data_IF_004509012257
#
_entry.id   IF_004509012257
#
_cell.length_a   1.000
_cell.length_b   1.000
_cell.length_c   1.000
_cell.angle_alpha   90.00
_cell.angle_beta   90.00
_cell.angle_gamma   90.00
#
_symmetry.space_group_name_H-M   'P 1'
#
loop_
_entity.id
_entity.type
_entity.pdbx_description
1 polymer ?
#
# COMPACT_ATOMS: atom_id res chain seq x y z
N UNK A 1 -1.71 -13.78 -2.29
CA UNK A 1 -1.72 -14.25 -3.77
C UNK A 1 -3.23 -14.00 -4.13
N UNK A 2 -3.31 -13.53 -4.79
CA UNK A 2 -4.84 -13.63 -5.70
C UNK A 2 -5.74 -12.75 -4.72
N UNK A 3 -5.06 -11.64 -4.18
CA UNK A 3 -5.99 -10.63 -3.10
C UNK A 3 -5.76 -9.28 -3.13
N UNK A 4 -6.55 -8.20 -2.67
CA UNK A 4 -5.99 -6.76 -2.71
C UNK A 4 -6.53 -6.32 -1.24
N UNK A 5 -5.87 -5.00 -0.85
CA UNK A 5 -6.37 -4.89 0.37
C UNK A 5 -7.05 -3.48 0.17
N UNK A 6 -8.61 -3.42 0.84
CA UNK A 6 -9.27 -2.23 0.18
C UNK A 6 -10.21 -1.74 1.52
N UNK A 7 -10.16 -0.56 1.51
CA UNK A 7 -10.64 0.23 2.68
C UNK A 7 -12.84 -0.33 2.29
N UNK A 8 -12.82 -1.19 3.58
CA UNK A 8 -14.44 -1.49 3.51
C UNK A 8 -14.90 0.01 4.55
N UNK A 9 -17.00 0.37 3.97
CA UNK A 9 -16.98 1.44 4.53
C UNK A 9 -18.73 0.35 5.09
N UNK A 10 -18.89 -0.79 4.82
CA UNK A 10 -19.69 -1.77 5.20
C UNK A 10 -19.08 -2.81 5.57
N UNK A 11 -19.99 -3.48 6.85
CA UNK A 11 -20.01 -4.65 7.57
C UNK A 11 -21.48 -5.43 7.50
N UNK A 12 -21.62 -6.28 6.89
CA UNK A 12 -22.79 -7.18 6.91
C UNK A 12 -22.34 -8.47 7.78
N UNK A 13 -23.37 -9.01 8.70
CA UNK A 13 -23.45 -10.31 9.49
C UNK A 13 -24.51 -10.67 8.96
N UNK A 14 -24.49 -12.33 8.27
CA UNK A 14 -25.09 -13.19 7.87
C UNK A 14 -24.84 -14.85 8.66
N UNK A 15 -26.19 -14.94 9.01
CA UNK A 15 -25.52 -16.79 9.53
C UNK A 15 -25.21 -17.30 8.52
N UNK A 16 -25.24 -18.61 8.48
CA UNK A 16 -24.84 -19.93 7.75
C UNK A 16 -25.31 -20.04 6.85
N UNK A 17 -26.96 -19.60 6.84
CA UNK A 17 -28.08 -20.17 6.20
C UNK A 17 -28.33 -18.42 4.87
N UNK A 18 -27.27 -17.78 5.09
CA UNK A 18 -27.50 -16.76 4.24
C UNK A 18 -28.59 -15.94 4.66
N UNK A 19 -29.29 -15.53 5.74
CA UNK A 19 -29.86 -15.06 6.57
C UNK A 19 -29.42 -13.53 7.01
N UNK A 20 -30.15 -12.70 6.61
CA UNK A 20 -29.53 -11.19 7.59
C UNK A 20 -29.08 -11.60 8.84
N UNK A 21 -28.37 -10.76 9.66
CA UNK A 21 -28.48 -10.22 11.21
C UNK A 21 -28.70 -9.13 11.30
N UNK A 22 -27.54 -8.54 10.97
CA UNK A 22 -27.01 -6.98 10.97
C UNK A 22 -26.27 -6.35 10.12
N UNK A 23 -26.26 -5.24 10.02
CA UNK A 23 -25.12 -4.34 9.27
C UNK A 23 -24.74 -2.71 9.85
N UNK A 24 -23.19 -2.49 9.81
CA UNK A 24 -23.36 -1.31 10.24
C UNK A 24 -22.04 -0.56 9.62
N UNK A 25 -21.79 0.62 9.69
CA UNK A 25 -20.97 1.31 9.15
C UNK A 25 -19.37 1.24 9.72
N UNK A 26 -18.61 0.70 9.19
CA UNK A 26 -17.28 0.54 9.21
C UNK A 26 -16.41 2.27 8.86
N UNK A 27 -16.06 2.81 9.76
CA UNK A 27 -14.60 4.10 10.06
C UNK A 27 -13.46 3.25 9.61
N UNK A 28 -12.73 3.68 8.35
CA UNK A 28 -11.28 3.24 7.81
C UNK A 28 -10.79 2.06 8.05
N UNK A 29 -12.11 0.86 8.14
CA UNK A 29 -11.59 -0.56 7.97
C UNK A 29 -11.12 -1.41 6.60
N UNK A 30 -9.44 -1.53 6.99
CA UNK A 30 -8.94 -1.88 5.91
C UNK A 30 -9.09 -3.61 5.99
N UNK A 31 -9.35 -4.26 4.36
CA UNK A 31 -10.26 -5.73 4.62
C UNK A 31 -9.26 -6.29 3.71
N UNK A 32 -8.80 -7.36 3.79
CA UNK A 32 -8.39 -8.00 2.39
C UNK A 32 -9.58 -8.93 1.77
N UNK A 33 -9.09 -8.57 0.66
CA UNK A 33 -10.17 -9.40 -0.25
C UNK A 33 -9.88 -10.18 -1.34
N UNK A 34 -10.46 -11.19 -1.67
CA UNK A 34 -10.12 -12.32 -3.20
C UNK A 34 -10.44 -11.27 -4.75
N UNK A 35 -9.33 -11.64 -5.55
CA UNK A 35 -9.30 -11.09 -6.44
C UNK A 35 -8.58 -11.45 -7.64
N UNK A 36 -9.09 -11.32 -8.54
CA UNK A 36 -9.10 -11.80 -10.12
C UNK A 36 -7.46 -10.43 -10.25
N UNK A 37 -6.43 -10.80 -11.15
CA UNK A 37 -5.17 -10.10 -11.73
C UNK A 37 -6.57 -8.35 -12.09
N UNK A 38 -7.51 -8.82 -13.04
CA UNK A 38 -7.95 -7.73 -13.93
C UNK A 38 -8.90 -7.00 -12.35
N UNK A 39 -9.70 -7.85 -11.54
CA UNK A 39 -10.13 -7.03 -10.48
C UNK A 39 -9.58 -6.37 -9.79
N UNK A 40 -8.34 -6.34 -9.38
CA UNK A 40 -7.50 -5.86 -8.48
C UNK A 40 -6.60 -4.36 -9.00
N UNK A 41 -6.48 -4.72 -10.48
CA UNK A 41 -6.05 -3.27 -11.23
C UNK A 41 -7.36 -2.52 -12.13
N UNK A 42 -8.14 -2.18 -11.51
CA UNK A 42 -9.65 -2.14 -12.26
C UNK A 42 -9.86 -0.49 -11.99
N UNK A 43 -9.44 0.29 -13.05
CA UNK A 43 -10.03 1.47 -13.15
C UNK A 43 -10.91 2.00 -14.24
N UNK A 44 -11.26 1.15 -14.83
CA UNK A 44 -12.47 1.24 -15.73
C UNK A 44 -13.29 -0.06 -15.97
N UNK A 45 -14.87 -0.17 -16.40
CA UNK A 45 -15.63 -1.13 -17.01
C UNK A 45 -15.72 -1.79 -15.45
N UNK A 46 -16.77 -2.87 -16.07
CA UNK A 46 -17.58 -3.92 -14.85
C UNK A 46 -16.64 -4.93 -14.45
N UNK A 47 -15.82 -4.93 -13.13
CA UNK A 47 -14.71 -6.12 -13.29
C UNK A 47 -14.77 -6.79 -11.62
N UNK A 48 -15.77 -6.93 -10.92
CA UNK A 48 -16.25 -7.39 -9.48
C UNK A 48 -14.92 -8.27 -8.53
N UNK A 49 -14.70 -7.65 -8.01
CA UNK A 49 -13.96 -8.58 -6.71
C UNK A 49 -14.86 -9.80 -6.30
N UNK A 50 -14.11 -11.02 -6.04
CA UNK A 50 -14.55 -12.03 -5.66
C UNK A 50 -16.20 -12.08 -4.76
N UNK A 51 -15.77 -11.62 -3.96
CA UNK A 51 -16.70 -11.50 -2.15
C UNK A 51 -17.01 -10.52 -1.76
N UNK A 52 -16.04 -9.73 -1.77
CA UNK A 52 -16.55 -8.54 -1.12
C UNK A 52 -16.13 -7.63 -1.83
N UNK A 53 -17.33 -6.38 -2.45
CA UNK A 53 -17.09 -5.05 -3.04
C UNK A 53 -17.87 -4.08 -2.84
N UNK A 54 -18.23 -3.01 -4.20
CA UNK A 54 -18.86 -1.55 -3.30
C UNK A 54 -20.47 -2.65 -3.63
N UNK A 55 -21.50 -1.71 -3.31
CA UNK A 55 -22.82 -1.92 -3.41
C UNK A 55 -23.59 -1.92 -4.74
N UNK A 56 -22.60 -1.59 -5.73
CA UNK A 56 -23.12 -1.65 -7.14
C UNK A 56 -23.49 -3.23 -7.48
N UNK A 57 -21.81 -3.83 -7.00
CA UNK A 57 -21.68 -5.66 -7.59
C UNK A 57 -22.50 -6.40 -6.64
N UNK A 58 -22.47 -5.88 -4.97
CA UNK A 58 -23.11 -7.20 -4.37
C UNK A 58 -24.93 -7.26 -4.22
N UNK A 59 -25.49 -6.02 -4.83
CA UNK A 59 -26.44 -6.30 -4.48
C UNK A 59 -27.37 -5.42 -5.80
N UNK A 60 -28.42 -6.79 -6.27
CA UNK A 60 -28.80 -7.11 -7.20
C UNK A 60 -30.35 -6.27 -7.09
N UNK A 61 -30.65 -5.53 -6.14
CA UNK A 61 -31.76 -4.76 -5.97
C UNK A 61 -31.74 -3.10 -5.97
N UNK A 62 -29.82 -3.02 -6.19
CA UNK A 62 -29.11 -1.48 -6.41
C UNK A 62 -29.84 -0.57 -7.38
N UNK A 63 -30.41 -1.22 -9.02
CA UNK A 63 -30.91 -0.64 -9.74
C UNK A 63 -32.37 -0.01 -9.39
N UNK A 64 -32.88 -0.84 -8.86
CA UNK A 64 -34.42 -0.87 -8.22
C UNK A 64 -34.36 0.85 -7.30
N UNK A 65 -33.48 1.00 -6.62
CA UNK A 65 -33.25 1.76 -5.43
C UNK A 65 -32.11 3.41 -6.53
N UNK A 66 -32.70 3.29 -7.68
CA UNK A 66 -31.90 4.25 -8.30
C UNK A 66 -30.45 4.48 -8.36
N UNK A 67 -29.60 3.48 -8.43
CA UNK A 67 -28.47 3.34 -8.63
C UNK A 67 -28.02 4.48 -9.42
N UNK A 68 -26.97 5.07 -9.15
CA UNK A 68 -26.46 6.23 -10.22
C UNK A 68 -25.44 5.34 -11.62
N UNK A 69 -24.70 4.57 -10.69
CA UNK A 69 -24.13 3.88 -11.83
C UNK A 69 -24.11 2.55 -12.41
N UNK A 70 -23.95 2.22 -13.10
CA UNK A 70 -24.41 0.60 -14.01
C UNK A 70 -24.27 -0.36 -12.88
N UNK A 71 -25.02 -1.32 -12.68
CA UNK A 71 -24.89 -2.12 -11.73
C UNK A 71 -23.89 -3.52 -12.44
N UNK A 72 -23.02 -4.03 -11.56
CA UNK A 72 -22.09 -5.26 -11.57
C UNK A 72 -22.80 -6.49 -11.18
N UNK A 73 -23.85 -6.57 -10.69
CA UNK A 73 -24.62 -7.35 -10.34
C UNK A 73 -24.05 -9.28 -10.74
N UNK A 74 -25.00 -9.08 -12.06
CA UNK A 74 -24.74 -9.80 -12.88
C UNK A 74 -23.17 -11.00 -12.91
N UNK A 75 -22.08 -9.47 -12.71
CA UNK A 75 -20.80 -10.50 -13.19
C UNK A 75 -20.35 -11.18 -11.89
N UNK A 76 -20.49 -10.31 -11.01
CA UNK A 76 -21.07 -10.80 -9.64
C UNK A 76 -20.91 -12.13 -9.16
N UNK A 77 -22.33 -11.68 -9.40
CA UNK A 77 -22.99 -13.43 -9.08
C UNK A 77 -22.49 -14.94 -10.03
N UNK A 78 -21.85 -14.11 -11.42
CA UNK A 78 -21.99 -15.43 -11.67
C UNK A 78 -20.29 -15.96 -11.51
N UNK A 79 -19.47 -14.45 -11.33
CA UNK A 79 -18.06 -15.36 -10.37
C UNK A 79 -18.34 -16.09 -9.15
N UNK A 80 -18.97 -15.36 -8.36
CA UNK A 80 -19.80 -16.17 -6.72
C UNK A 80 -19.68 -17.66 -7.26
N UNK A 81 -20.61 -17.87 -8.18
CA UNK A 81 -21.61 -19.15 -8.10
C UNK A 81 -20.59 -19.74 -8.64
N UNK A 82 -19.41 -19.59 -9.72
CA UNK A 82 -18.56 -20.25 -10.24
C UNK A 82 -18.06 -20.81 -9.44
N UNK A 83 -17.36 -19.79 -8.21
CA UNK A 83 -16.44 -20.90 -7.39
C UNK A 83 -17.42 -21.83 -5.98
N UNK A 84 -18.83 -21.12 -5.56
CA UNK A 84 -19.82 -21.80 -5.29
C UNK A 84 -19.62 -23.26 -5.54
N UNK A 85 -19.96 -23.53 -6.98
CA UNK A 85 -20.51 -24.89 -7.35
C UNK A 85 -18.53 -25.96 -7.74
N UNK A 86 -17.61 -24.80 -7.41
CA UNK A 86 -16.19 -25.77 -7.51
C UNK A 86 -15.92 -26.59 -6.69
N UNK A 87 -15.13 -27.51 -6.71
CA UNK A 87 -14.69 -28.44 -5.93
C UNK A 87 -13.52 -27.87 -4.56
N UNK A 88 -13.05 -26.17 -4.84
CA UNK A 88 -12.76 -25.39 -3.63
C UNK A 88 -14.01 -24.70 -2.91
N UNK A 89 -15.42 -25.27 -3.05
CA UNK A 89 -15.98 -24.24 -2.65
C UNK A 89 -16.00 -23.97 -0.77
N UNK A 90 -16.27 -22.61 -0.64
CA UNK A 90 -16.26 -22.98 0.89
C UNK A 90 -17.34 -22.20 1.64
N UNK A 91 -18.01 -22.81 2.51
CA UNK A 91 -19.19 -22.91 3.57
C UNK A 91 -19.59 -21.50 3.53
N UNK A 92 -18.81 -20.36 4.24
CA UNK A 92 -19.35 -19.06 4.03
C UNK A 92 -19.24 -17.94 2.84
N UNK A 93 -18.70 -18.90 1.70
CA UNK A 93 -18.83 -18.20 0.40
C UNK A 93 -20.14 -19.08 0.01
N UNK A 94 -20.56 -19.80 0.07
CA UNK A 94 -22.04 -20.11 -0.14
C UNK A 94 -23.17 -19.45 0.67
N UNK A 95 -22.95 -19.40 1.75
CA UNK A 95 -23.59 -18.70 2.63
C UNK A 95 -23.62 -16.88 1.80
N UNK A 96 -23.03 -16.63 1.57
CA UNK A 96 -22.49 -15.07 1.07
C UNK A 96 -23.53 -15.08 -0.56
N UNK A 97 -22.92 -16.31 -1.10
CA UNK A 97 -24.21 -16.08 -2.68
C UNK A 97 -25.50 -16.88 -2.36
N UNK A 98 -25.82 -17.30 -1.23
CA UNK A 98 -27.24 -17.37 -0.65
C UNK A 98 -27.92 -15.98 -0.28
N UNK A 99 -27.33 -15.67 0.65
CA UNK A 99 -27.95 -14.36 0.88
C UNK A 99 -27.87 -13.24 -0.54
N UNK A 100 -27.09 -13.15 -1.06
CA UNK A 100 -27.20 -12.20 -2.35
C UNK A 100 -28.10 -12.37 -3.54
N UNK A 101 -28.38 -13.49 -3.19
CA UNK A 101 -29.53 -14.04 -4.70
C UNK A 101 -30.78 -13.76 -4.00
N UNK A 102 -31.19 -13.89 -2.55
CA UNK A 102 -32.22 -12.87 -2.83
C UNK A 102 -32.97 -11.43 -3.17
N UNK A 103 -31.83 -10.95 -3.38
CA UNK A 103 -32.04 -9.44 -3.57
C UNK A 103 -32.52 -8.60 -3.49
N UNK A 104 -31.83 -8.50 -1.55
CA UNK A 104 -32.40 -7.77 -0.79
C UNK A 104 -31.20 -6.88 -0.45
N UNK A 105 -30.17 -6.16 -0.96
CA UNK A 105 -28.77 -5.94 -0.09
C UNK A 105 -28.99 -4.52 0.56
N UNK A 106 -30.13 -3.84 -0.79
CA UNK A 106 -29.95 -2.45 -0.35
C UNK A 106 -31.20 -2.19 0.46
N UNK A 107 -32.35 -2.97 0.64
CA UNK A 107 -33.48 -2.87 1.39
C UNK A 107 -33.47 -3.27 2.36
N UNK A 108 -32.26 -4.30 2.87
CA UNK A 108 -31.86 -4.61 4.46
C UNK A 108 -30.87 -3.37 4.87
N UNK A 109 -30.14 -2.77 4.13
CA UNK A 109 -29.13 -1.85 4.60
C UNK A 109 -29.93 -0.67 5.43
N UNK A 110 -31.04 -0.06 4.23
CA UNK A 110 -31.92 0.95 4.45
C UNK A 110 -32.88 0.43 5.82
N UNK A 111 -33.08 -0.67 6.07
CA UNK A 111 -33.98 -1.05 7.21
C UNK A 111 -32.70 -0.58 8.53
N UNK A 112 -31.53 -1.16 8.16
CA UNK A 112 -30.72 -0.70 9.42
C UNK A 112 -30.38 0.34 9.59
N UNK A 113 -30.55 1.47 8.66
CA UNK A 113 -30.29 3.11 8.75
C UNK A 113 -28.22 3.04 8.39
N UNK A 114 -28.61 2.03 7.38
CA UNK A 114 -26.92 2.13 6.88
C UNK A 114 -26.87 3.05 5.44
N UNK A 115 -27.82 2.47 4.64
CA UNK A 115 -28.28 3.50 3.26
C UNK A 115 -29.22 4.45 3.66
N UNK A 116 -29.41 5.39 2.79
CA UNK A 116 -30.52 6.39 3.22
C UNK A 116 -31.30 6.08 1.98
N UNK A 117 -32.73 6.29 1.83
CA UNK A 117 -33.46 6.69 0.54
C UNK A 117 -34.22 8.15 0.76
N UNK A 118 -34.60 8.47 -0.53
CA UNK A 118 -36.17 8.96 -0.42
C UNK A 118 -36.58 8.66 -1.45
N UNK A 119 -38.38 8.41 -1.19
CA UNK A 119 -39.22 8.25 -2.16
C UNK A 119 -38.91 7.05 -3.09
N UNK A 120 -37.90 6.15 -2.51
CA UNK A 120 -37.55 4.31 -3.25
C UNK A 120 -35.98 4.94 -4.06
N UNK A 121 -35.87 5.88 -3.86
CA UNK A 121 -34.13 6.09 -4.72
C UNK A 121 -32.70 6.38 -3.79
N UNK A 122 -31.75 6.19 -3.81
CA UNK A 122 -30.78 6.55 -2.47
C UNK A 122 -30.28 7.80 -3.17
N UNK A 123 -30.31 8.24 -1.72
CA UNK A 123 -29.95 9.81 -1.23
C UNK A 123 -28.14 10.17 -1.84
N UNK A 124 -28.39 10.95 -2.79
CA UNK A 124 -26.95 12.11 -3.14
C UNK A 124 -26.74 13.36 -2.90
N UNK A 125 -27.48 13.75 -2.13
CA UNK A 125 -27.47 14.87 -0.95
C UNK A 125 -28.31 15.09 0.13
N UNK A 126 -27.47 15.39 1.26
CA UNK A 126 -27.79 15.36 2.36
C UNK A 126 -28.08 16.85 2.87
N UNK A 127 -29.78 17.24 2.92
CA UNK A 127 -30.47 18.49 3.17
C UNK A 127 -30.90 18.50 4.74
N UNK A 128 -30.80 17.58 5.03
CA UNK A 128 -31.40 17.97 6.52
C UNK A 128 -30.56 18.79 7.50
N UNK A 129 -31.74 19.61 8.36
CA UNK A 129 -31.04 20.02 9.48
C UNK A 129 -30.03 19.57 10.56
N UNK A 130 -30.29 18.12 10.59
CA UNK A 130 -29.78 16.42 11.51
C UNK A 130 -28.34 16.42 11.25
N UNK A 131 -27.76 15.91 11.95
CA UNK A 131 -26.41 15.15 11.72
C UNK A 131 -26.29 14.20 10.31
N UNK A 132 -25.31 14.91 9.60
CA UNK A 132 -25.11 13.86 8.59
C UNK A 132 -24.78 12.50 8.91
N UNK A 133 -25.62 11.28 8.23
CA UNK A 133 -25.16 10.01 8.51
C UNK A 133 -23.82 9.57 8.47
N UNK A 134 -23.56 8.18 9.04
CA UNK A 134 -21.94 7.95 9.48
C UNK A 134 -21.77 7.37 7.80
N UNK A 135 -22.34 7.29 6.96
CA UNK A 135 -21.93 6.54 6.29
C UNK A 135 -21.34 7.43 5.52
N UNK A 136 -22.37 8.66 5.12
CA UNK A 136 -22.02 9.96 4.15
C UNK A 136 -21.13 10.56 4.51
N UNK A 137 -20.71 10.90 5.73
CA UNK A 137 -19.34 11.38 6.02
C UNK A 137 -17.94 10.84 5.75
N UNK A 138 -18.21 9.07 5.72
CA UNK A 138 -16.90 8.51 4.88
C UNK A 138 -16.91 8.54 3.34
N UNK A 139 -17.58 8.66 2.71
CA UNK A 139 -18.23 8.52 1.17
C UNK A 139 -17.32 9.73 0.68
N UNK A 140 -16.56 9.27 -0.70
CA UNK A 140 -16.12 10.68 -0.93
C UNK A 140 -16.89 11.11 -1.91
N UNK A 141 -17.27 12.59 -2.32
CA UNK A 141 -18.24 13.18 -2.84
C UNK A 141 -17.42 13.33 -4.50
N UNK A 142 -18.40 13.20 -5.29
CA UNK A 142 -18.11 12.99 -6.84
C UNK A 142 -19.20 14.20 -7.32
N UNK A 143 -18.48 15.67 -7.89
CA UNK A 143 -18.70 16.16 -8.68
C UNK A 143 -20.42 17.05 -7.55
N UNK A 144 -19.78 17.03 -5.82
CA UNK A 144 -20.59 17.01 -4.97
C UNK A 144 -21.61 16.08 -4.74
N UNK A 145 -21.98 15.51 -5.51
CA UNK A 145 -22.74 14.14 -4.95
C UNK A 145 -22.23 13.09 -4.09
N UNK A 146 -23.26 12.35 -3.17
CA UNK A 146 -22.77 11.13 -2.64
C UNK A 146 -23.02 9.74 -3.84
N UNK A 147 -21.85 8.84 -3.82
CA UNK A 147 -22.68 7.89 -4.42
C UNK A 147 -22.82 6.80 -2.93
N UNK A 148 -23.82 6.11 -2.64
CA UNK A 148 -23.98 5.02 -1.82
C UNK A 148 -23.53 3.47 -2.52
N UNK A 149 -23.79 3.59 -3.95
CA UNK A 149 -23.31 2.11 -4.43
C UNK A 149 -21.92 2.32 -4.28
N UNK A 150 -21.31 3.18 -4.21
CA UNK A 150 -19.62 3.35 -4.31
C UNK A 150 -18.77 2.78 -3.16
N UNK A 151 -19.77 2.21 -1.62
CA UNK A 151 -19.42 1.76 -0.55
C UNK A 151 -19.28 0.32 -0.61
N UNK A 152 -18.37 -0.13 -0.49
CA UNK A 152 -17.12 -1.45 -0.19
C UNK A 152 -18.18 -2.09 0.90
N UNK A 153 -18.96 -3.04 0.96
CA UNK A 153 -19.00 -3.92 1.73
C UNK A 153 -18.40 -5.07 2.02
N UNK A 154 -17.92 -5.68 3.35
CA UNK A 154 -17.76 -7.02 3.98
C UNK A 154 -18.53 -7.93 4.70
N UNK A 155 -18.34 -8.89 4.54
CA UNK A 155 -18.76 -9.68 5.27
C UNK A 155 -18.46 -10.58 6.28
N UNK A 156 -18.98 -10.89 7.50
CA UNK A 156 -19.20 -12.15 8.38
C UNK A 156 -20.12 -13.05 8.64
N UNK A 157 -19.89 -14.03 8.59
CA UNK A 157 -20.89 -16.03 8.71
C UNK A 157 -20.37 -15.56 9.98
N UNK A 158 -21.91 -15.70 10.65
CA UNK A 158 -21.46 -16.35 11.99
C UNK A 158 -22.54 -17.59 12.14
N UNK A 159 -21.18 -18.13 12.68
CA UNK A 159 -21.71 -19.66 13.26
C UNK A 159 -21.59 -20.28 14.83
N UNK A 160 -22.77 -20.77 14.85
CA UNK A 160 -22.74 -21.44 16.44
C UNK A 160 -21.30 -22.07 16.59
N UNK A 161 -20.72 -21.88 17.57
CA UNK A 161 -19.64 -22.28 18.36
C UNK A 161 -18.62 -21.84 17.69
N UNK A 162 -17.76 -21.46 16.57
CA UNK A 162 -17.17 -20.72 15.56
C UNK A 162 -16.70 -19.33 16.39
N UNK A 163 -15.78 -19.12 16.67
CA UNK A 163 -14.93 -17.77 17.09
C UNK A 163 -14.27 -16.89 15.95
N UNK A 164 -14.08 -17.53 14.65
CA UNK A 164 -13.83 -16.48 13.72
C UNK A 164 -15.02 -16.75 12.78
N UNK A 165 -15.71 -15.10 12.30
CA UNK A 165 -16.91 -15.45 11.44
C UNK A 165 -16.75 -13.84 10.57
N UNK A 166 -15.45 -13.17 10.37
CA UNK A 166 -15.13 -12.54 9.73
C UNK A 166 -14.47 -12.75 8.35
N UNK A 167 -14.95 -12.78 7.15
CA UNK A 167 -14.07 -13.78 5.85
C UNK A 167 -13.00 -13.43 5.44
N UNK A 168 -12.69 -11.67 5.59
CA UNK A 168 -11.66 -11.31 5.57
C UNK A 168 -10.12 -11.49 6.13
N UNK A 169 -10.44 -12.18 7.33
CA UNK A 169 -9.73 -12.25 8.50
C UNK A 169 -9.51 -14.38 8.57
N UNK A 170 -10.07 -15.18 7.70
CA UNK A 170 -10.45 -17.05 7.80
C UNK A 170 -9.06 -17.18 6.97
N UNK A 171 -8.17 -17.60 7.17
CA UNK A 171 -7.03 -17.97 5.76
C UNK A 171 -7.68 -19.41 5.20
N UNK A 172 -8.88 -20.26 5.30
CA UNK A 172 -9.51 -20.96 4.96
C UNK A 172 -9.75 -20.42 3.40
N UNK A 173 -11.18 -19.53 3.54
CA UNK A 173 -11.26 -19.07 3.07
C UNK A 173 -10.37 -18.02 1.03
N UNK A 174 -9.39 -17.61 1.86
CA UNK A 174 -8.23 -17.28 1.17
C UNK A 174 -7.61 -18.26 0.27
N UNK A 175 -7.28 -19.37 1.42
CA UNK A 175 -6.66 -20.68 0.58
C UNK A 175 -7.61 -21.10 -0.60
N UNK A 176 -9.07 -21.31 -0.16
CA UNK A 176 -9.65 -21.59 -1.39
C UNK A 176 -10.21 -20.83 -2.22
N UNK A 177 -10.15 -19.52 -2.16
CA UNK A 177 -9.94 -18.50 -3.40
C UNK A 177 -8.97 -18.99 -4.35
N UNK A 178 -7.59 -18.43 -3.66
CA UNK A 178 -6.46 -18.66 -4.29
C UNK A 178 -6.03 -20.07 -5.24
N UNK A 179 -6.77 -21.22 -5.01
CA UNK A 179 -6.83 -22.54 -5.45
C UNK A 179 -8.09 -22.02 -6.29
N UNK A 180 -9.38 -22.02 -6.56
CA UNK A 180 -10.05 -21.83 -7.09
C UNK A 180 -9.40 -20.96 -8.85
N UNK A 181 -9.03 -19.75 -8.06
CA UNK A 181 -8.72 -18.56 -9.17
C UNK A 181 -7.29 -18.92 -10.16
N UNK A 182 -5.93 -19.77 -9.23
CA UNK A 182 -4.87 -20.25 -9.95
C UNK A 182 -5.04 -21.41 -11.19
N UNK A 183 -6.61 -21.41 -11.20
CA UNK A 183 -7.23 -22.75 -12.24
C UNK A 183 -7.80 -21.93 -13.23
N UNK A 184 -8.11 -20.81 -13.56
CA UNK A 184 -8.41 -20.06 -14.66
C UNK A 184 -7.22 -19.36 -15.38
N UNK A 185 -6.22 -19.02 -15.23
CA UNK A 185 -4.69 -19.10 -15.91
C UNK A 185 -4.85 -19.66 -17.09
N UNK A 186 -4.70 -18.40 -18.45
CA UNK A 186 -4.61 -18.75 -19.76
C UNK A 186 -3.43 -19.34 -20.40
N UNK A 187 -2.40 -18.79 -19.70
CA UNK A 187 -0.92 -18.94 -20.35
C UNK A 187 0.12 -18.77 -19.37
N UNK A 188 0.65 -20.33 -19.64
CA UNK A 188 1.89 -20.97 -19.57
C UNK A 188 3.08 -20.49 -20.16
N UNK A 189 4.15 -19.89 -19.21
CA UNK A 189 5.70 -19.43 -19.83
C UNK A 189 6.58 -19.71 -19.04
N UNK A 190 7.85 -20.12 -19.79
CA UNK A 190 8.82 -19.98 -18.64
C UNK A 190 9.09 -18.74 -17.70
N UNK A 191 8.95 -18.63 -16.68
CA UNK A 191 9.10 -17.59 -15.86
C UNK A 191 10.50 -16.97 -15.86
N UNK A 192 10.94 -15.66 -15.86
CA UNK A 192 12.39 -14.71 -16.21
C UNK A 192 12.79 -14.79 -14.63
N UNK A 193 12.18 -14.99 -13.96
CA UNK A 193 12.18 -14.77 -12.28
C UNK A 193 12.81 -16.48 -11.67
N UNK A 194 12.08 -17.60 -11.81
CA UNK A 194 12.16 -18.73 -11.30
C UNK A 194 13.13 -19.79 -12.71
N UNK A 195 12.80 -19.49 -13.90
CA UNK A 195 13.27 -20.44 -14.77
C UNK A 195 12.23 -21.22 -14.43
N UNK A 196 10.88 -21.38 -14.47
CA UNK A 196 10.34 -22.57 -14.25
C UNK A 196 9.07 -22.11 -15.04
N UNK A 197 7.92 -23.16 -15.62
CA UNK A 197 7.49 -23.35 -16.64
C UNK A 197 5.98 -22.89 -15.39
N UNK A 198 5.39 -21.55 -15.73
CA UNK A 198 4.37 -21.00 -14.56
C UNK A 198 3.56 -20.47 -15.82
N UNK A 199 2.26 -20.34 -14.73
CA UNK A 199 1.12 -19.39 -15.10
C UNK A 199 1.78 -17.87 -15.53
N UNK A 200 1.92 -17.32 -16.50
CA UNK A 200 2.43 -15.69 -16.50
C UNK A 200 1.26 -14.86 -16.54
N UNK A 201 1.58 -13.68 -15.86
CA UNK A 201 0.89 -12.61 -15.27
C UNK A 201 0.35 -11.89 -17.06
N UNK A 202 -0.20 -11.43 -17.13
CA UNK A 202 -0.65 -10.54 -18.20
C UNK A 202 -0.87 -9.17 -17.95
N UNK A 203 -1.50 -8.81 -16.66
CA UNK A 203 -1.54 -7.73 -16.44
C UNK A 203 -0.98 -7.73 -14.68
N UNK A 204 -0.08 -6.75 -14.23
CA UNK A 204 0.95 -6.75 -13.04
C UNK A 204 0.36 -5.40 -12.45
N UNK A 205 0.31 -5.70 -10.76
CA UNK A 205 -0.53 -4.90 -9.72
C UNK A 205 -0.11 -3.85 -10.15
N UNK A 206 -0.69 -2.18 -9.64
CA UNK A 206 -1.01 -1.22 -9.72
C UNK A 206 -1.42 -0.88 -8.23
N UNK A 207 -1.06 0.14 -8.13
CA UNK A 207 -1.25 1.00 -5.91
C UNK A 207 -0.21 0.68 -5.38
N UNK A 208 0.96 0.35 -5.74
CA UNK A 208 1.89 -0.02 -5.00
C UNK A 208 2.18 1.16 -3.72
N UNK A 209 2.41 2.27 -3.97
CA UNK A 209 2.65 3.77 -2.88
C UNK A 209 1.06 3.46 -2.34
N UNK A 210 0.50 3.87 -2.53
CA UNK A 210 -0.97 4.17 -2.08
C UNK A 210 -2.47 3.93 -2.52
N UNK A 211 -3.34 4.08 -2.43
CA UNK A 211 -4.69 3.14 -3.24
C UNK A 211 -5.16 3.92 -4.41
N UNK A 212 -4.91 5.42 -4.19
CA UNK A 212 -5.23 5.96 -5.39
C UNK A 212 -4.15 5.99 -6.70
N UNK A 213 -2.95 5.23 -6.37
CA UNK A 213 -1.62 5.35 -7.35
C UNK A 213 -1.96 4.51 -8.63
N UNK A 214 -2.18 4.77 -9.70
CA UNK A 214 -2.16 4.30 -10.89
C UNK A 214 -1.12 3.25 -11.42
N UNK A 215 -0.17 3.93 -10.90
CA UNK A 215 1.17 3.69 -11.88
C UNK A 215 1.61 2.39 -11.23
N UNK A 216 2.31 1.57 -12.50
CA UNK A 216 2.70 0.00 -12.27
C UNK A 216 3.80 0.05 -12.50
N UNK A 217 4.89 -0.90 -11.72
CA UNK A 217 5.99 -1.46 -12.15
C UNK A 217 6.60 -1.97 -13.11
N UNK A 218 6.04 -2.97 -13.43
CA UNK A 218 6.03 -3.62 -14.42
C UNK A 218 4.86 -3.21 -15.73
N UNK A 219 5.18 -2.93 -17.05
CA UNK A 219 4.02 -2.94 -18.12
C UNK A 219 4.61 -3.27 -19.30
N UNK A 220 4.25 -4.39 -19.76
CA UNK A 220 4.54 -4.96 -20.72
C UNK A 220 3.32 -5.24 -21.86
N UNK A 221 2.29 -4.99 -21.50
CA UNK A 221 1.35 -5.22 -21.97
C UNK A 221 0.33 -4.32 -23.15
N UNK A 222 1.46 -3.07 -23.66
CA UNK A 222 1.18 -2.10 -24.24
C UNK A 222 1.49 -2.65 -25.65
N UNK A 223 0.27 -2.85 -26.93
CA UNK A 223 0.26 -3.19 -28.24
C UNK A 223 0.28 -1.89 -29.07
N UNK A 224 0.37 -1.02 -28.62
CA UNK A 224 0.86 0.65 -29.35
C UNK A 224 1.53 0.96 -29.34
N UNK A 225 2.29 0.87 -27.91
CA UNK A 225 3.50 1.72 -27.66
C UNK A 225 4.85 0.80 -28.08
N UNK A 226 5.94 1.22 -27.22
CA UNK A 226 7.24 0.45 -28.13
C UNK A 226 8.32 0.09 -27.03
N UNK A 227 7.23 -0.85 -26.23
CA UNK A 227 7.82 -0.86 -24.20
C UNK A 227 9.00 -2.16 -24.98
N UNK A 228 8.66 -3.05 -26.09
CA UNK A 228 8.83 -3.91 -26.39
C UNK A 228 9.78 -4.10 -27.69
N UNK A 229 9.60 -2.84 -28.74
CA UNK A 229 10.00 -2.80 -29.91
C UNK A 229 11.39 -2.78 -29.92
N UNK A 230 12.31 -3.42 -30.84
CA UNK A 230 13.64 -3.66 -31.21
C UNK A 230 14.50 -4.13 -30.68
N UNK A 231 13.43 -5.16 -29.08
CA UNK A 231 14.29 -5.92 -28.28
C UNK A 231 13.72 -7.58 -28.68
N UNK A 232 12.31 -7.33 -28.82
CA UNK A 232 11.52 -8.56 -28.60
C UNK A 232 10.59 -8.46 -29.76
N UNK A 233 10.06 -9.58 -30.32
CA UNK A 233 8.77 -9.24 -31.09
C UNK A 233 7.50 -9.56 -30.47
N UNK A 234 7.27 -10.11 -29.22
CA UNK A 234 5.71 -9.44 -28.58
C UNK A 234 6.09 -9.30 -27.31
N UNK A 235 4.86 -9.16 -26.45
CA UNK A 235 4.98 -8.12 -25.21
C UNK A 235 5.18 -9.32 -24.50
N UNK A 236 5.02 -10.65 -24.82
CA UNK A 236 5.05 -11.77 -23.58
C UNK A 236 6.65 -12.26 -23.91
N UNK A 237 7.53 -11.89 -24.95
CA UNK A 237 8.95 -12.16 -24.82
C UNK A 237 9.23 -11.06 -23.83
N UNK A 238 9.33 -9.58 -23.65
CA UNK A 238 9.37 -8.86 -23.25
C UNK A 238 9.66 -8.77 -21.79
N UNK A 239 8.33 -9.80 -21.62
CA UNK A 239 8.25 -9.50 -19.77
C UNK A 239 7.53 -11.00 -19.09
N UNK A 240 7.84 -11.97 -19.34
CA UNK A 240 7.52 -13.13 -18.61
C UNK A 240 8.19 -13.60 -17.15
N UNK A 241 6.62 -12.81 -16.54
CA UNK A 241 6.47 -13.24 -15.40
C UNK A 241 5.84 -13.38 -14.34
N UNK A 242 6.28 -14.73 -13.91
CA UNK A 242 4.76 -15.57 -12.96
C UNK A 242 3.75 -15.16 -12.43
N UNK A 243 2.98 -14.90 -12.78
CA UNK A 243 1.72 -14.31 -11.45
C UNK A 243 2.03 -14.21 -10.19
N UNK A 244 2.42 -15.85 -9.64
CA UNK A 244 2.70 -15.75 -8.34
C UNK A 244 4.07 -14.71 -8.31
N UNK A 245 5.01 -14.97 -9.03
CA UNK A 245 6.05 -13.94 -8.50
C UNK A 245 5.85 -12.63 -8.60
N UNK A 246 5.11 -12.05 -8.76
CA UNK A 246 4.23 -10.65 -9.50
C UNK A 246 4.07 -10.10 -8.23
N UNK A 247 2.74 -10.89 -8.15
CA UNK A 247 1.93 -10.86 -6.86
C UNK A 247 2.88 -10.59 -5.48
N UNK A 248 3.85 -11.83 -4.98
CA UNK A 248 4.57 -11.71 -3.79
C UNK A 248 5.58 -11.03 -4.16
N UNK A 249 5.73 -10.03 -5.01
CA UNK A 249 6.98 -9.09 -4.91
C UNK A 249 6.20 -7.56 -4.68
N UNK A 250 5.33 -7.75 -5.37
CA UNK A 250 4.27 -6.53 -5.47
C UNK A 250 3.75 -6.22 -3.47
N UNK A 251 3.26 -7.45 -3.12
CA UNK A 251 2.63 -7.60 -1.53
C UNK A 251 3.53 -7.19 -0.89
N UNK A 252 5.03 -7.82 -1.20
CA UNK A 252 5.81 -7.37 -0.20
C UNK A 252 6.37 -6.14 -0.34
N UNK A 253 6.59 -5.38 -1.51
CA UNK A 253 6.91 -4.07 -1.90
C UNK A 253 5.76 -3.22 -0.60
N UNK A 254 4.64 -3.18 -0.98
CA UNK A 254 3.36 -2.32 -0.20
C UNK A 254 3.69 -2.47 0.75
N UNK A 255 3.55 -3.76 1.15
CA UNK A 255 4.31 -4.21 3.09
C UNK A 255 5.50 -3.48 3.53
N UNK A 256 6.37 -3.63 3.11
CA UNK A 256 7.66 -3.13 3.26
C UNK A 256 7.19 -0.93 3.16
N UNK A 257 6.80 -0.57 2.20
CA UNK A 257 6.26 1.06 2.27
C UNK A 257 5.54 1.28 3.49
N UNK A 258 4.73 0.21 4.07
CA UNK A 258 3.88 0.97 4.94
C UNK A 258 4.60 0.44 6.21
N UNK A 259 5.32 -0.16 6.41
CA UNK A 259 5.71 -0.83 7.93
C UNK A 259 7.49 -0.02 7.68
N UNK A 260 7.87 0.40 6.84
CA UNK A 260 9.48 0.71 7.01
C UNK A 260 9.35 2.33 7.07
N UNK A 261 10.33 2.52 7.76
CA UNK A 261 10.95 4.28 7.48
C UNK A 261 10.88 4.63 5.95
N UNK A 262 9.84 5.28 5.29
CA UNK A 262 10.00 4.77 3.93
C UNK A 262 9.81 6.58 3.87
N UNK A 263 11.38 7.88 3.18
CA UNK A 263 10.82 8.90 3.03
C UNK A 263 10.03 9.02 1.46
N UNK A 264 8.97 9.85 1.80
CA UNK A 264 8.13 10.24 0.50
C UNK A 264 8.26 11.74 0.35
N UNK A 265 8.28 12.13 -0.90
CA UNK A 265 8.27 13.43 -1.48
C UNK A 265 7.44 13.03 -2.61
N UNK A 266 5.72 13.32 -2.58
CA UNK A 266 4.71 13.44 -3.63
C UNK A 266 4.99 11.83 -4.07
N UNK A 267 5.15 11.54 -5.56
CA UNK A 267 5.78 10.31 -6.34
C UNK A 267 7.06 9.75 -6.20
N UNK A 268 8.09 10.31 -5.59
CA UNK A 268 9.06 9.87 -5.41
C UNK A 268 9.26 8.65 -4.06
N UNK A 269 9.70 8.08 -3.64
CA UNK A 269 10.13 7.12 -2.47
C UNK A 269 11.16 6.42 -2.64
N UNK A 270 11.88 6.75 -1.16
CA UNK A 270 12.82 5.55 -1.06
C UNK A 270 13.09 5.00 -0.03
N UNK A 271 13.26 3.75 0.29
CA UNK A 271 13.20 2.49 0.39
C UNK A 271 14.22 1.78 1.14
N UNK A 272 14.70 1.80 2.36
CA UNK A 272 15.25 0.73 2.95
C UNK A 272 15.42 -0.41 3.83
N UNK A 273 15.28 -1.71 3.91
CA UNK A 273 15.37 -2.81 4.65
C UNK A 273 15.95 -3.87 4.50
N UNK A 274 16.14 -4.71 5.66
CA UNK A 274 16.88 -6.18 5.87
C UNK A 274 15.86 -6.95 4.89
N UNK A 275 17.02 -8.01 4.42
CA UNK A 275 16.68 -8.90 3.89
C UNK A 275 15.66 -10.08 4.53
N UNK A 276 15.96 -10.02 6.16
CA UNK A 276 15.50 -10.94 6.96
C UNK A 276 14.42 -10.55 7.55
N UNK A 277 13.88 -8.64 6.83
CA UNK A 277 12.64 -8.42 7.91
C UNK A 277 12.81 -7.47 9.15
N UNK A 278 13.88 -7.44 9.66
CA UNK A 278 14.43 -6.44 10.56
C UNK A 278 14.41 -4.94 10.19
N UNK A 279 14.15 -4.07 11.00
CA UNK A 279 13.92 -2.95 11.15
C UNK A 279 15.26 -2.06 10.49
N UNK A 280 15.44 -1.45 9.80
CA UNK A 280 16.89 -0.62 9.22
C UNK A 280 16.51 1.16 9.98
N UNK A 281 17.39 2.11 9.87
CA UNK A 281 17.75 3.12 10.14
C UNK A 281 16.90 3.84 8.91
N UNK A 282 16.23 4.72 8.56
CA UNK A 282 16.31 5.73 7.26
C UNK A 282 17.07 6.45 7.01
N UNK A 283 17.58 6.10 5.63
CA UNK A 283 18.83 7.04 5.44
C UNK A 283 18.88 8.34 5.19
N UNK A 284 17.58 9.12 4.95
CA UNK A 284 17.87 10.70 4.54
C UNK A 284 17.38 11.14 5.68
N UNK A 285 17.18 10.86 6.97
CA UNK A 285 16.53 11.51 8.34
C UNK A 285 17.21 11.14 9.32
N UNK A 286 17.94 11.24 9.97
CA UNK A 286 18.45 10.98 11.02
C UNK A 286 16.91 11.22 12.50
N UNK A 287 16.87 10.07 13.15
CA UNK A 287 15.66 10.02 13.73
C UNK A 287 16.67 10.84 15.32
N UNK A 288 15.91 12.09 15.13
CA UNK A 288 15.97 12.78 16.15
C UNK A 288 16.14 13.19 18.05
N UNK A 289 15.02 12.25 17.89
CA UNK A 289 14.16 11.68 19.28
C UNK A 289 15.46 10.59 19.85
N UNK A 290 15.41 9.75 19.05
CA UNK A 290 16.59 8.32 19.24
C UNK A 290 17.97 9.15 19.68
N UNK A 291 18.49 9.90 18.69
CA UNK A 291 19.86 10.98 19.12
C UNK A 291 19.25 11.85 20.11
N UNK A 292 18.51 12.65 20.02
CA UNK A 292 18.28 13.44 21.67
C UNK A 292 18.50 12.80 22.60
N UNK A 293 17.85 11.49 22.89
CA UNK A 293 18.03 10.51 24.55
C UNK A 293 19.44 10.16 24.22
N UNK A 294 19.92 9.89 23.45
CA UNK A 294 21.57 9.68 23.67
C UNK A 294 22.57 10.72 24.03
N UNK A 295 21.75 11.69 23.84
CA UNK A 295 22.91 13.48 23.83
C UNK A 295 22.22 13.39 25.64
N UNK A 296 21.23 13.61 25.96
CA UNK A 296 20.69 13.59 27.44
C UNK A 296 21.32 13.00 28.08
N UNK A 297 21.69 11.81 28.12
CA UNK A 297 22.25 10.47 28.88
C UNK A 297 23.81 10.72 29.38
N UNK A 298 24.66 11.62 28.74
CA UNK A 298 25.81 12.62 28.82
C UNK A 298 25.57 13.66 29.48
N UNK A 299 24.96 13.92 30.41
CA UNK A 299 25.34 14.77 31.92
C UNK A 299 27.01 15.24 31.86
N UNK A 300 27.54 16.53 31.66
CA UNK A 300 28.88 17.01 31.84
C UNK A 300 29.94 16.73 30.79
N UNK A 301 29.31 17.07 29.24
CA UNK A 301 30.41 17.41 28.30
C UNK A 301 31.46 18.64 29.18
N UNK A 302 32.93 18.06 29.25
CA UNK A 302 33.86 18.95 29.81
C UNK A 302 33.95 19.88 28.76
N UNK A 303 33.74 20.91 28.57
CA UNK A 303 33.62 22.45 27.49
C UNK A 303 34.94 22.49 26.72
N UNK A 304 36.09 21.52 27.67
CA UNK A 304 37.70 21.67 27.59
C UNK A 304 38.48 20.34 26.44
N UNK A 305 37.00 19.77 26.11
CA UNK A 305 37.52 18.78 25.33
C UNK A 305 37.12 18.86 23.93
N UNK A 306 37.68 18.40 23.01
CA UNK A 306 37.59 18.44 21.27
C UNK A 306 36.00 17.79 21.06
N UNK A 307 35.69 19.11 20.55
CA UNK A 307 33.89 18.99 20.40
C UNK A 307 33.52 17.82 19.14
N UNK A 308 34.33 17.96 18.50
CA UNK A 308 34.20 16.59 16.94
C UNK A 308 34.78 15.73 17.34
N UNK A 309 35.40 15.13 18.69
CA UNK A 309 35.83 13.69 19.14
C UNK A 309 34.94 13.45 19.86
N UNK A 310 34.31 14.40 20.71
CA UNK A 310 32.83 13.71 21.69
C UNK A 310 31.82 13.85 20.50
N UNK A 311 31.49 14.18 19.53
CA UNK A 311 30.62 13.56 18.81
C UNK A 311 30.19 12.76 18.45
N UNK A 312 31.79 12.21 17.46
CA UNK A 312 32.25 11.37 17.08
C UNK A 312 32.17 9.99 18.20
N UNK A 313 32.43 10.41 19.03
CA UNK A 313 31.83 8.67 20.18
C UNK A 313 30.24 8.97 20.28
N UNK A 314 29.90 9.74 20.44
CA UNK A 314 28.11 9.71 20.53
C UNK A 314 27.68 9.09 19.34
N UNK A 315 27.90 9.18 17.97
CA UNK A 315 27.64 8.89 16.82
C UNK A 315 27.64 7.19 16.88
N UNK A 316 29.14 6.94 17.59
CA UNK A 316 29.34 5.49 17.33
C UNK A 316 28.33 4.68 18.46
N UNK A 317 27.83 5.49 19.27
CA UNK A 317 27.15 4.79 20.46
C UNK A 317 25.91 4.62 20.12
N UNK A 318 25.07 5.90 18.80
CA UNK A 318 24.08 5.90 18.89
C UNK A 318 24.02 4.74 17.30
N UNK A 319 24.52 4.99 16.42
CA UNK A 319 24.67 3.82 15.89
C UNK A 319 25.00 1.90 15.86
N UNK A 320 26.11 2.39 17.07
CA UNK A 320 25.49 0.70 17.76
C UNK A 320 24.08 0.30 18.93
N UNK A 321 23.58 1.22 19.53
CA UNK A 321 22.35 0.94 19.89
C UNK A 321 21.67 0.83 18.74
N UNK A 322 21.35 1.48 17.87
CA UNK A 322 20.13 0.93 16.67
C UNK A 322 20.89 -0.71 16.22
N UNK A 323 21.91 -0.70 16.18
CA UNK A 323 22.70 -1.88 15.45
C UNK A 323 21.88 -3.10 16.54
N UNK A 324 22.06 -2.83 17.87
CA UNK A 324 21.31 -3.83 18.84
C UNK A 324 20.12 -3.57 18.84
N UNK A 325 19.69 -2.40 19.06
CA UNK A 325 18.28 -2.08 19.24
C UNK A 325 17.19 -3.43 17.92
N UNK A 326 17.53 -2.71 17.00
CA UNK A 326 16.95 -3.80 15.86
C UNK A 326 17.81 -5.23 15.68
N UNK A 327 18.69 -5.53 16.61
CA UNK A 327 18.99 -6.88 16.30
C UNK A 327 20.14 -7.42 14.57
N UNK A 328 20.62 -6.26 14.28
CA UNK A 328 21.33 -6.23 12.74
C UNK A 328 22.58 -6.52 12.94
N UNK A 329 22.99 -7.83 12.25
CA UNK A 329 24.36 -8.69 12.14
C UNK A 329 24.82 -8.00 11.72
N UNK A 330 26.20 -7.80 11.24
CA UNK A 330 27.19 -7.22 10.66
C UNK A 330 27.34 -7.25 8.63
N UNK A 331 26.95 -9.02 8.51
CA UNK A 331 26.34 -9.32 7.21
C UNK A 331 25.21 -9.41 6.82
N UNK A 332 24.42 -8.84 7.76
CA UNK A 332 22.49 -8.82 7.69
C UNK A 332 22.69 -7.81 5.95
N UNK A 333 21.87 -8.46 5.12
CA UNK A 333 21.84 -7.67 3.80
C UNK A 333 20.58 -6.90 3.75
N UNK A 334 21.08 -5.70 3.38
CA UNK A 334 20.29 -4.41 3.35
C UNK A 334 20.25 -4.41 1.90
N UNK A 335 18.75 -4.08 1.51
CA UNK A 335 18.05 -3.44 -0.07
C UNK A 335 17.56 -2.52 0.32
N UNK A 336 17.68 -1.42 -0.78
CA UNK A 336 17.51 0.03 -1.08
C UNK A 336 17.30 0.35 -2.16
N UNK A 337 16.21 1.44 -2.23
CA UNK A 337 15.24 1.12 -3.21
C UNK A 337 15.11 2.53 -3.55
N UNK A 338 15.03 3.16 -4.72
CA UNK A 338 14.17 4.75 -5.03
C UNK A 338 13.46 4.24 -6.16
N UNK A 339 11.93 4.52 -5.89
CA UNK A 339 10.89 4.64 -6.77
C UNK A 339 10.95 6.31 -7.62
N UNK A 340 9.86 6.24 -8.50
CA UNK A 340 9.17 7.62 -8.87
C UNK A 340 8.16 7.15 -10.10
N UNK A 341 7.55 8.01 -10.27
CA UNK A 341 6.21 7.85 -11.48
C UNK A 341 6.81 8.75 -12.91
N UNK A 342 7.19 8.00 -13.91
CA UNK A 342 7.69 8.89 -14.83
C UNK A 342 6.63 9.28 -15.76
N UNK A 343 5.42 8.91 -15.57
CA UNK A 343 4.14 9.70 -16.25
C UNK A 343 3.30 8.59 -14.72
N UNK A 344 2.08 9.12 -15.24
CA UNK A 344 0.66 8.93 -14.50
C UNK A 344 0.28 7.14 -13.97
N UNK A 345 0.95 6.34 -15.15
CA UNK A 345 0.76 4.88 -15.65
C UNK A 345 1.60 4.36 -15.47
N UNK A 346 3.13 4.92 -15.04
CA UNK A 346 4.06 4.13 -15.47
C UNK A 346 5.28 4.99 -14.03
N UNK A 347 5.54 3.91 -13.21
CA UNK A 347 6.87 3.83 -11.98
C UNK A 347 8.11 3.07 -12.33
N UNK A 348 9.39 4.12 -12.24
CA UNK A 348 10.37 3.58 -12.78
C UNK A 348 11.10 3.47 -11.37
N UNK A 349 12.21 2.67 -11.73
CA UNK A 349 13.37 2.43 -10.29
C UNK A 349 14.51 3.05 -10.70
N UNK A 350 14.65 4.04 -10.06
CA UNK A 350 15.54 5.53 -9.78
C UNK A 350 16.57 5.16 -9.50
N UNK A 351 16.65 4.29 -8.16
CA UNK A 351 18.13 3.82 -7.67
C UNK A 351 17.49 2.26 -6.74
N UNK A 352 19.03 1.10 -6.70
CA UNK A 352 18.77 0.20 -6.44
C UNK A 352 20.05 -0.20 -6.49
N UNK A 353 20.02 -1.05 -5.05
CA UNK A 353 21.69 -1.36 -4.42
C UNK A 353 20.89 -2.30 -3.15
N UNK A 354 21.91 -3.08 -3.48
CA UNK A 354 21.91 -4.33 -2.07
C UNK A 354 23.74 -4.00 -1.36
N UNK A 355 23.95 -4.34 0.10
CA UNK A 355 24.81 -3.83 0.69
C UNK A 355 24.85 -4.65 1.82
N UNK A 356 25.48 -4.61 3.10
CA UNK A 356 25.49 -4.94 4.16
C UNK A 356 25.70 -4.19 5.41
N UNK A 357 24.85 -4.56 6.52
CA UNK A 357 24.40 -3.30 7.79
C UNK A 357 25.21 -2.94 8.17
N UNK A 358 26.47 -3.66 8.08
CA UNK A 358 28.07 -3.27 8.34
C UNK A 358 28.10 -1.46 7.24
N UNK A 359 28.32 -2.05 6.03
CA UNK A 359 29.19 -0.76 5.06
C UNK A 359 27.67 0.08 5.50
N UNK A 360 26.24 -0.38 5.33
CA UNK A 360 25.52 0.49 5.56
C UNK A 360 25.07 1.69 6.32
N UNK A 361 25.60 1.39 8.03
CA UNK A 361 25.13 1.83 8.77
C UNK A 361 26.81 3.18 8.83
N UNK A 362 27.58 1.86 8.45
CA UNK A 362 29.06 2.97 8.36
C UNK A 362 29.10 4.10 7.27
N UNK A 363 28.20 4.29 6.15
CA UNK A 363 27.90 5.10 5.48
C UNK A 363 27.05 6.46 6.27
N UNK A 364 26.16 5.55 6.59
CA UNK A 364 24.88 6.79 7.50
C UNK A 364 25.83 7.29 8.60
N UNK A 365 27.22 6.52 9.50
CA UNK A 365 27.98 7.49 10.22
C UNK A 365 28.80 8.53 9.81
N UNK A 366 29.45 7.95 8.40
CA UNK A 366 30.44 8.63 7.94
C UNK A 366 29.94 10.17 7.11
N UNK A 367 28.45 10.00 6.61
CA UNK A 367 27.66 11.25 6.38
C UNK A 367 27.60 12.21 7.62
N UNK A 368 27.10 11.46 8.92
CA UNK A 368 26.71 12.63 9.82
C UNK A 368 27.98 13.14 10.20
N UNK A 369 29.15 12.25 9.87
CA UNK A 369 30.83 12.79 10.67
C UNK A 369 31.10 14.48 9.78
N UNK A 370 31.30 13.66 8.47
CA UNK A 370 31.53 14.79 7.48
C UNK A 370 30.52 16.03 7.44
N UNK A 371 29.47 15.81 7.70
CA UNK A 371 28.45 17.20 7.31
C UNK A 371 27.76 17.75 8.79
N UNK A 372 28.03 16.95 9.56
CA UNK A 372 27.24 17.41 10.53
C UNK A 372 27.94 19.29 11.29
N UNK A 373 26.71 19.64 11.62
CA UNK A 373 27.03 20.83 12.43
C UNK A 373 26.09 20.97 13.41
N UNK A 374 25.79 22.52 13.98
CA UNK A 374 24.99 22.89 15.36
C UNK A 374 23.68 23.15 14.59
N UNK A 375 22.55 22.30 15.06
CA UNK A 375 21.11 22.81 13.91
C UNK A 375 20.26 23.19 15.27
N UNK A 376 19.44 23.80 15.19
CA UNK A 376 17.99 23.96 15.97
C UNK A 376 16.88 22.96 15.38
N UNK A 377 16.63 21.87 16.06
CA UNK A 377 15.62 20.82 15.76
C UNK A 377 14.35 21.13 16.70
N UNK A 378 12.71 20.76 15.69
CA UNK A 378 12.01 20.73 17.44
C UNK A 378 12.01 19.25 17.46
N UNK A 379 11.67 19.00 18.45
CA UNK A 379 11.60 17.35 19.23
C UNK A 379 10.95 17.75 20.32
N UNK A 380 9.74 16.82 20.23
CA UNK A 380 8.57 17.04 21.15
C UNK A 380 8.55 18.50 21.66
N UNK A 381 7.63 18.66 19.94
CA UNK A 381 7.08 20.21 20.80
C UNK A 381 8.41 21.40 20.85
N UNK A 382 9.26 21.10 21.30
CA UNK A 382 10.61 21.82 22.19
C UNK A 382 11.49 22.30 20.74
N UNK A 383 12.21 23.33 20.66
CA UNK A 383 13.52 23.56 19.91
C UNK A 383 14.29 23.33 20.97
N UNK A 384 14.93 22.17 19.82
CA UNK A 384 16.67 21.53 20.88
C UNK A 384 17.80 22.72 19.70
N UNK A 385 18.66 22.07 20.13
CA UNK A 385 20.03 22.65 19.52
C UNK A 385 20.43 20.55 19.54
N UNK A 386 20.89 20.58 18.33
CA UNK A 386 21.26 19.44 18.07
C UNK A 386 22.42 19.59 16.69
N UNK A 387 23.22 18.60 17.27
CA UNK A 387 24.56 18.42 15.97
C UNK A 387 24.63 17.15 15.27
N UNK A 388 24.34 17.40 14.24
CA UNK A 388 23.85 16.43 13.13
C UNK A 388 23.89 16.97 11.95
N UNK A 389 24.09 15.98 10.76
CA UNK A 389 23.92 16.57 9.12
C UNK A 389 22.73 16.89 8.86
N UNK A 390 22.74 17.88 7.91
CA UNK A 390 21.70 18.34 7.23
C UNK A 390 20.61 17.81 7.15
N UNK A 391 19.02 17.51 6.93
CA UNK A 391 18.58 16.65 5.65
C UNK A 391 18.26 17.13 4.98
N UNK A 392 17.93 16.37 3.98
CA UNK A 392 17.75 16.50 2.58
C UNK A 392 16.84 18.13 2.19
N UNK A 393 16.04 17.98 2.81
CA UNK A 393 15.00 19.13 2.67
C UNK A 393 15.92 20.50 3.05
N UNK A 394 16.71 20.73 4.02
CA UNK A 394 17.31 21.60 4.67
C UNK A 394 18.55 21.93 3.45
N UNK A 395 19.27 21.27 3.01
CA UNK A 395 20.29 21.04 1.66
C UNK A 395 19.51 21.63 0.52
N UNK A 396 18.04 21.23 0.31
CA UNK A 396 17.45 21.91 -0.73
C UNK A 396 17.01 23.04 -0.60
N UNK A 397 16.73 23.56 0.82
CA UNK A 397 16.17 24.62 1.27
C UNK A 397 17.31 26.00 1.43
N UNK A 398 18.61 25.33 1.90
CA UNK A 398 20.07 26.31 1.53
C UNK A 398 20.54 26.57 0.33
N UNK A 399 19.91 25.38 -0.88
CA UNK A 399 20.34 25.61 -2.24
C UNK A 399 19.30 26.35 -2.91
N UNK A 400 18.24 26.13 -3.11
CA UNK A 400 17.52 27.11 -3.96
C UNK A 400 16.07 28.17 -3.50
N UNK A 401 16.38 27.82 -1.57
CA UNK A 401 15.20 28.92 -0.80
C UNK A 401 14.24 29.23 -1.32
N UNK A 402 13.55 29.84 -1.71
CA UNK A 402 12.20 30.65 -2.07
C UNK A 402 11.05 29.92 -3.58
N UNK A 403 12.40 29.32 -4.21
CA UNK A 403 12.37 28.67 -5.69
C UNK A 403 11.73 27.12 -5.39
N UNK A 404 11.89 26.55 -4.38
CA UNK A 404 11.29 25.23 -4.08
C UNK A 404 9.85 25.09 -3.70
N UNK A 405 8.90 26.52 -3.31
CA UNK A 405 7.79 26.30 -3.41
C UNK A 405 6.98 25.78 -4.30
N UNK A 406 7.69 25.76 -5.64
CA UNK A 406 6.91 24.99 -7.25
C UNK A 406 7.74 24.60 -7.84
N UNK A 407 8.84 23.76 -7.39
CA UNK A 407 9.54 23.30 -8.11
C UNK A 407 9.79 22.09 -7.91
N UNK A 408 8.73 20.96 -7.59
CA UNK A 408 9.10 19.75 -7.47
C UNK A 408 9.98 18.67 -7.74
N UNK A 409 9.91 19.03 -9.64
CA UNK A 409 11.18 18.38 -10.58
C UNK A 409 11.98 18.74 -10.16
N UNK A 410 12.80 19.52 -9.38
CA UNK A 410 14.28 20.50 -9.00
C UNK A 410 14.68 19.48 -7.87
N UNK A 411 12.96 19.59 -6.76
CA UNK A 411 13.62 18.66 -5.38
C UNK A 411 13.63 17.04 -5.99
N UNK A 412 13.40 16.60 -6.78
CA UNK A 412 13.31 15.13 -7.10
C UNK A 412 14.52 14.64 -7.77
N UNK A 413 14.91 15.87 -8.87
CA UNK A 413 16.28 15.73 -9.45
C UNK A 413 17.65 15.77 -8.42
N UNK A 414 17.99 16.97 -7.25
CA UNK A 414 18.62 16.76 -6.25
C UNK A 414 18.40 15.89 -5.45
N UNK A 415 17.20 15.43 -5.15
CA UNK A 415 17.18 13.89 -4.04
C UNK A 415 17.84 12.86 -4.41
N UNK A 416 17.40 12.55 -5.74
CA UNK A 416 18.33 11.08 -6.44
C UNK A 416 19.82 11.40 -6.80
N UNK A 417 20.31 12.27 -6.67
CA UNK A 417 21.68 13.20 -7.06
C UNK A 417 22.33 12.90 -5.57
N UNK A 418 21.74 12.99 -4.20
CA UNK A 418 22.09 12.95 -3.03
C UNK A 418 21.87 11.75 -2.27
N UNK A 419 20.78 11.03 -3.08
CA UNK A 419 20.81 9.94 -1.89
C UNK A 419 22.08 8.52 -2.33
N UNK A 420 22.58 8.78 -3.03
CA UNK A 420 23.86 7.76 -3.41
C UNK A 420 24.81 8.16 -2.48
N UNK A 421 25.00 9.55 -2.31
CA UNK A 421 26.31 10.28 -1.33
C UNK A 421 26.02 10.04 -0.24
N UNK A 422 24.44 9.67 0.47
CA UNK A 422 24.20 9.51 1.77
C UNK A 422 24.75 7.42 2.20
N UNK A 423 24.36 7.06 1.22
CA UNK A 423 23.99 5.25 1.09
C UNK A 423 25.23 4.93 0.45
N UNK A 424 26.26 5.54 -0.44
CA UNK A 424 27.19 4.96 -0.72
C UNK A 424 28.31 5.59 -0.38
N UNK A 425 28.55 6.72 -0.40
CA UNK A 425 29.73 7.92 -0.01
C UNK A 425 30.19 8.76 -0.69
N UNK A 426 29.33 8.75 -1.87
CA UNK A 426 29.59 9.45 -3.25
C UNK A 426 30.28 10.74 -3.34
N UNK A 427 30.64 11.57 -3.75
CA UNK A 427 31.14 12.60 -3.79
C UNK A 427 29.96 13.58 -3.89
N UNK A 428 29.49 14.58 -3.23
CA UNK A 428 28.15 15.63 -3.09
C UNK A 428 28.32 16.49 -4.71
N UNK A 429 27.54 16.39 -5.69
CA UNK A 429 27.43 16.86 -6.96
C UNK A 429 27.83 18.34 -6.93
N UNK A 430 28.48 18.61 -7.65
CA UNK A 430 29.19 20.17 -7.92
C UNK A 430 27.87 20.82 -8.35
#
# INVERSE_FOLDING_TARGET
ICHTLQNAHIHIAINNKGEFIRAEVLEKAQVVLPATEQSAGRSSGLCPHALADKIQYVAKDYAVFGGIKKSGFELYQAQLKAWCESQYSHPAVRAVYQYIAKGTVVADLIGEKVLHEHSGQLLTTWQDEGETPALLKILPKEKGLFDQGSALVCWSVEVSGESQSKTWLDPSIQQSWIAFDSQNGESHALCYATGEDKLVASNHPAKIRHSGNKAKLISANDKSGYTFRGRFLSNEEACNISFEVTQKAHNALRCLLTKQSVFRNGDQVYLAWAVSGKAVPEPTKPDFNDLAGFLEETDSIDHTQDLGRAYANQLKRYFNGIKTKHQLDDNEQIALLGLDSATPGRMGILYYRETIAKEFLARLEQWQLDLGWQQRVKINEQWQWVYSAPSLYRVLDGVYGDVLKSADTLKKNLRTRLYPCIVEGKPIPQ
#
